data_IF_285025553808
#
_entry.id   IF_285025553808
#
_cell.length_a   1.000
_cell.length_b   1.000
_cell.length_c   1.000
_cell.angle_alpha   90.00
_cell.angle_beta   90.00
_cell.angle_gamma   90.00
#
_symmetry.space_group_name_H-M   'P 1'
#
loop_
_entity.id
_entity.type
_entity.pdbx_description
1 polymer ?
#
# COMPACT_ATOMS: atom_id res chain seq x y z
N UNK A 1 36.26 13.46 7.54
CA UNK A 1 35.14 14.77 7.98
C UNK A 1 33.81 14.12 7.22
N UNK A 2 33.14 12.89 8.13
CA UNK A 2 31.44 12.64 7.77
C UNK A 2 31.24 13.42 8.56
N UNK A 3 30.46 14.34 7.76
CA UNK A 3 29.23 15.04 8.59
C UNK A 3 28.23 14.16 8.03
N UNK A 4 27.20 13.49 9.09
CA UNK A 4 26.08 12.89 9.19
C UNK A 4 25.25 14.13 9.74
N UNK A 5 24.50 14.35 8.42
CA UNK A 5 23.24 15.45 8.47
C UNK A 5 22.08 14.68 9.30
N UNK A 6 21.92 14.89 10.44
CA UNK A 6 20.61 14.55 11.32
C UNK A 6 19.64 15.14 10.84
N UNK A 7 18.52 15.35 10.99
CA UNK A 7 17.86 16.18 10.81
C UNK A 7 16.62 16.02 12.20
N UNK A 8 16.53 17.24 12.85
CA UNK A 8 15.69 17.44 14.47
C UNK A 8 14.31 16.45 14.15
N UNK A 9 14.18 15.50 15.51
CA UNK A 9 13.31 15.03 15.89
C UNK A 9 12.17 16.25 15.39
N UNK A 10 11.83 17.11 15.79
CA UNK A 10 10.76 18.13 15.22
C UNK A 10 10.89 17.87 13.85
N UNK A 11 11.83 18.03 12.95
CA UNK A 11 11.10 18.02 11.62
C UNK A 11 10.34 16.28 11.02
N UNK A 12 10.59 15.24 11.65
CA UNK A 12 9.44 13.93 11.70
C UNK A 12 8.76 14.40 12.37
N UNK A 13 8.65 15.08 13.67
CA UNK A 13 7.09 15.38 14.00
C UNK A 13 6.14 15.80 13.33
N UNK A 14 6.73 16.55 12.09
CA UNK A 14 6.18 18.20 11.13
C UNK A 14 5.46 17.21 10.48
N UNK A 15 6.65 16.52 9.88
CA UNK A 15 5.80 15.77 8.58
C UNK A 15 4.94 14.96 8.95
N UNK A 16 4.96 13.86 9.94
CA UNK A 16 4.20 13.09 10.12
C UNK A 16 2.81 13.29 10.62
N UNK A 17 2.65 14.61 11.59
CA UNK A 17 1.91 15.41 11.56
C UNK A 17 0.75 15.74 10.39
N UNK A 18 2.12 16.58 9.45
CA UNK A 18 1.42 16.97 8.30
C UNK A 18 0.86 15.68 7.16
N UNK A 19 1.74 14.46 7.07
CA UNK A 19 1.04 13.38 6.70
C UNK A 19 -0.45 12.88 6.46
N UNK A 20 -0.33 12.97 8.07
CA UNK A 20 -1.58 12.24 8.97
C UNK A 20 -2.76 13.61 8.57
N UNK A 21 -2.52 14.93 8.76
CA UNK A 21 -3.40 15.74 8.32
C UNK A 21 -3.94 15.55 7.33
N UNK A 22 -3.39 15.37 6.30
CA UNK A 22 -3.10 15.54 4.39
C UNK A 22 -4.15 13.97 4.24
N UNK A 23 -3.91 12.92 4.87
CA UNK A 23 -4.49 11.89 4.86
C UNK A 23 -6.12 11.76 5.81
N UNK A 24 -5.98 12.25 6.77
CA UNK A 24 -7.61 12.46 7.60
C UNK A 24 -8.32 13.58 6.74
N UNK A 25 -7.70 14.66 6.35
CA UNK A 25 -8.79 15.31 4.91
C UNK A 25 -8.94 15.21 3.54
N UNK A 26 -8.06 14.28 3.18
CA UNK A 26 -8.48 13.62 1.57
C UNK A 26 -9.66 12.69 2.22
N UNK A 27 -9.49 11.73 3.26
CA UNK A 27 -10.03 10.72 3.55
C UNK A 27 -11.68 11.17 4.12
N UNK A 28 -11.89 13.17 4.42
CA UNK A 28 -12.92 13.41 4.73
C UNK A 28 -13.56 13.95 3.51
N UNK A 29 -13.04 14.68 2.68
CA UNK A 29 -13.14 15.33 1.20
C UNK A 29 -13.40 14.59 0.04
N UNK A 30 -13.07 13.03 0.34
CA UNK A 30 -13.49 12.08 -0.84
C UNK A 30 -14.65 11.42 -0.26
N UNK A 31 -15.36 10.80 -1.18
CA UNK A 31 -16.69 10.34 -1.38
C UNK A 31 -16.24 8.95 -0.59
N UNK A 32 -17.04 8.06 0.56
CA UNK A 32 -17.03 7.41 1.62
C UNK A 32 -16.32 5.78 0.63
N UNK A 33 -16.92 5.80 -0.24
CA UNK A 33 -16.55 4.62 -1.32
C UNK A 33 -15.40 4.73 -1.59
N UNK A 34 -14.78 5.81 -2.04
CA UNK A 34 -13.24 5.79 -2.64
C UNK A 34 -12.42 5.52 -1.28
N UNK A 35 -12.61 6.42 -0.33
CA UNK A 35 -11.65 6.28 1.08
C UNK A 35 -11.79 4.41 0.92
N UNK A 36 -13.23 3.90 1.26
CA UNK A 36 -12.61 2.40 1.41
C UNK A 36 -12.06 1.70 0.47
N UNK A 37 -12.17 2.05 -0.71
CA UNK A 37 -11.51 1.23 -2.18
C UNK A 37 -9.63 1.73 -1.60
N UNK A 38 -9.32 3.08 -1.51
CA UNK A 38 -7.96 3.17 -0.69
C UNK A 38 -7.43 2.23 0.20
N UNK A 39 -8.38 2.05 1.46
CA UNK A 39 -7.68 1.92 2.08
C UNK A 39 -7.46 -0.14 2.56
N UNK A 40 -8.91 -0.58 1.34
CA UNK A 40 -8.62 -1.60 0.85
C UNK A 40 -7.56 -2.06 0.16
N UNK A 41 -6.70 -1.52 -0.66
CA UNK A 41 -5.87 -1.55 -1.76
C UNK A 41 -4.61 -1.19 -1.01
N UNK A 42 -4.49 -0.16 0.08
CA UNK A 42 -3.49 0.18 0.62
C UNK A 42 -3.01 -1.17 1.63
N UNK A 43 -4.08 -1.68 2.34
CA UNK A 43 -4.58 -2.70 3.75
C UNK A 43 -3.55 -4.32 2.68
N UNK A 44 -4.04 -4.24 1.23
CA UNK A 44 -3.93 -5.45 0.48
C UNK A 44 -1.88 -5.05 0.18
N UNK A 45 -1.75 -4.16 -0.31
CA UNK A 45 -0.55 -3.78 -0.44
C UNK A 45 0.59 -3.93 0.72
N UNK A 46 0.45 -3.38 1.87
CA UNK A 46 1.30 -3.83 3.25
C UNK A 46 0.68 -5.65 3.42
N UNK A 47 0.28 -5.66 3.28
CA UNK A 47 0.19 -7.39 3.84
C UNK A 47 1.04 -8.47 2.41
N UNK A 48 0.94 -7.73 0.94
CA UNK A 48 1.76 -8.53 0.33
C UNK A 48 3.24 -8.06 1.11
N UNK A 49 3.75 -6.84 0.82
CA UNK A 49 5.21 -6.20 1.48
C UNK A 49 5.58 -7.15 2.33
N UNK A 50 4.92 -7.26 3.75
CA UNK A 50 4.84 -8.15 4.96
C UNK A 50 5.29 -9.64 4.49
N UNK A 51 4.20 -9.85 3.86
CA UNK A 51 4.34 -11.31 2.84
C UNK A 51 5.89 -12.04 2.53
N UNK A 52 6.12 -10.97 1.42
CA UNK A 52 7.63 -10.97 0.74
C UNK A 52 8.87 -11.01 1.92
N UNK A 53 8.72 -9.65 2.81
CA UNK A 53 9.28 -9.95 3.69
C UNK A 53 9.68 -10.97 4.71
N UNK A 54 8.78 -11.04 4.94
CA UNK A 54 8.70 -12.63 6.09
C UNK A 54 9.29 -13.85 5.22
N UNK A 55 8.73 -13.88 3.88
CA UNK A 55 9.14 -14.96 2.82
C UNK A 55 10.70 -14.78 2.70
N UNK A 56 11.22 -13.27 2.44
CA UNK A 56 12.79 -13.94 2.06
C UNK A 56 13.38 -13.44 3.58
N UNK A 57 13.30 -13.13 4.55
CA UNK A 57 13.68 -13.54 6.13
C UNK A 57 13.73 -14.91 6.57
N UNK A 58 12.90 -15.49 6.25
CA UNK A 58 12.71 -16.56 6.77
C UNK A 58 12.58 -18.26 6.42
N UNK A 59 12.01 -17.91 4.70
CA UNK A 59 12.06 -19.34 3.77
C UNK A 59 13.00 -19.13 3.40
N UNK A 60 13.27 -18.40 2.61
CA UNK A 60 14.40 -18.24 0.96
C UNK A 60 16.07 -18.84 1.10
N UNK A 61 16.66 -17.95 2.77
CA UNK A 61 17.67 -18.15 2.96
C UNK A 61 18.03 -19.43 3.39
N UNK A 62 16.84 -20.09 4.14
CA UNK A 62 16.91 -21.42 4.81
C UNK A 62 16.92 -22.18 3.90
N UNK A 63 16.09 -21.86 2.88
CA UNK A 63 15.69 -23.08 1.79
C UNK A 63 16.42 -23.10 1.04
N UNK A 64 16.98 -21.92 0.21
CA UNK A 64 18.13 -22.02 -0.48
C UNK A 64 19.71 -21.76 -0.86
N UNK A 65 19.76 -21.93 0.95
CA UNK A 65 21.26 -20.97 1.17
C UNK A 65 21.55 -19.90 0.21
N UNK A 66 21.63 -19.13 0.18
CA UNK A 66 21.51 -17.87 -0.83
C UNK A 66 21.54 -16.89 0.00
N UNK A 67 21.94 -15.83 0.49
CA UNK A 67 22.64 -14.68 1.46
C UNK A 67 21.26 -13.90 0.78
N UNK A 68 20.13 -13.33 1.35
CA UNK A 68 19.48 -12.25 0.87
C UNK A 68 19.43 -11.55 1.75
N UNK A 69 19.29 -10.17 1.32
CA UNK A 69 18.99 -9.17 2.49
C UNK A 69 17.86 -8.55 2.34
N UNK A 70 16.52 -8.90 2.69
CA UNK A 70 14.95 -8.70 3.10
C UNK A 70 15.24 -7.59 2.73
N UNK A 71 15.86 -6.56 3.82
CA UNK A 71 15.42 -5.30 3.64
C UNK A 71 15.74 -4.26 3.02
N UNK A 72 16.61 -4.84 1.76
CA UNK A 72 16.97 -4.50 0.88
C UNK A 72 15.76 -3.98 -0.40
N UNK A 73 14.96 -5.53 -0.07
CA UNK A 73 13.95 -5.73 -1.09
C UNK A 73 12.51 -5.20 -1.00
N UNK A 74 12.37 -4.36 0.55
CA UNK A 74 11.34 -3.55 0.96
C UNK A 74 11.08 -2.56 0.24
N UNK A 75 11.70 -1.77 -0.77
CA UNK A 75 11.61 -0.39 -1.04
C UNK A 75 11.16 -0.70 -2.37
N UNK A 76 11.43 -2.14 -3.05
CA UNK A 76 11.14 -2.17 -4.61
C UNK A 76 9.62 -2.79 -4.28
N UNK A 77 9.48 -3.59 -2.93
CA UNK A 77 7.76 -4.21 -2.88
C UNK A 77 6.58 -3.11 -3.05
N UNK A 78 7.33 -1.34 -2.34
CA UNK A 78 6.73 -0.97 -1.80
C UNK A 78 5.93 -0.20 -3.21
N UNK A 79 7.11 0.20 -4.04
CA UNK A 79 7.32 0.32 -5.67
C UNK A 79 6.33 -0.31 -6.26
N UNK A 80 6.34 -1.83 -6.27
CA UNK A 80 5.24 -2.43 -6.76
C UNK A 80 4.06 -2.55 -6.09
N UNK A 81 3.80 -2.17 -4.81
CA UNK A 81 2.54 -2.00 -4.21
C UNK A 81 1.47 -0.83 -4.50
N UNK A 82 2.43 0.52 -4.81
CA UNK A 82 2.33 1.73 -5.31
C UNK A 82 1.41 1.81 -6.59
N UNK A 83 2.28 1.05 -7.75
CA UNK A 83 1.92 0.74 -9.44
C UNK A 83 0.90 0.06 -9.34
N UNK A 84 0.39 -1.34 -8.47
CA UNK A 84 -0.83 -2.00 -7.95
C UNK A 84 -1.82 -1.32 -8.02
N UNK A 85 -1.60 -0.37 -6.71
CA UNK A 85 -2.57 0.82 -6.27
C UNK A 85 -3.35 1.54 -7.36
N UNK A 86 -2.40 2.25 -8.34
CA UNK A 86 -2.67 3.29 -8.93
C UNK A 86 -3.15 2.21 -10.54
N UNK A 87 -3.06 0.75 -10.44
CA UNK A 87 -3.62 0.26 -11.85
C UNK A 87 -5.29 -0.22 -11.30
N UNK A 88 -5.47 -0.65 -9.83
CA UNK A 88 -6.57 -1.07 -9.33
C UNK A 88 -7.89 -0.22 -9.63
N UNK A 89 -7.68 0.77 -9.42
CA UNK A 89 -8.89 1.61 -9.49
C UNK A 89 -9.74 1.79 -11.08
N UNK A 90 -9.03 1.98 -12.51
CA UNK A 90 -9.46 1.76 -13.61
C UNK A 90 -9.79 0.37 -13.79
N UNK A 91 -8.43 -0.47 -13.41
CA UNK A 91 -8.96 -1.87 -13.66
C UNK A 91 -10.41 -2.86 -13.02
N UNK A 92 -10.71 -2.23 -11.94
CA UNK A 92 -11.81 -2.59 -11.27
C UNK A 92 -12.80 -2.00 -11.81
N UNK A 93 -13.22 -0.58 -12.70
CA UNK A 93 -14.38 0.22 -13.17
C UNK A 93 -14.10 -0.70 -14.70
N UNK A 94 -13.09 -1.06 -15.49
CA UNK A 94 -13.16 -1.89 -16.45
C UNK A 94 -14.00 -3.24 -16.36
N UNK A 95 -13.65 -3.93 -15.21
CA UNK A 95 -14.17 -5.32 -14.63
C UNK A 95 -15.61 -5.19 -14.57
N UNK A 96 -15.82 -3.95 -13.78
CA UNK A 96 -17.50 -3.68 -13.33
C UNK A 96 -18.21 -3.58 -14.95
N UNK A 97 -17.11 -2.87 -15.75
CA UNK A 97 -18.45 -2.20 -16.98
C UNK A 97 -18.26 -3.40 -17.60
N UNK A 98 -17.32 -4.48 -17.93
CA UNK A 98 -17.34 -5.80 -18.42
C UNK A 98 -18.52 -6.91 -18.20
N UNK A 99 -18.58 -6.65 -16.46
CA UNK A 99 -19.62 -7.86 -16.13
C UNK A 99 -20.57 -7.17 -15.50
N UNK A 100 -22.19 -6.06 -15.55
CA UNK A 100 -22.74 -5.61 -15.48
C UNK A 100 -23.85 -6.12 -14.49
N UNK A 101 -23.47 -7.84 -14.67
CA UNK A 101 -23.81 -8.80 -13.87
C UNK A 101 -24.23 -8.69 -11.95
N UNK A 102 -22.54 -8.24 -12.19
CA UNK A 102 -21.91 -7.84 -10.55
C UNK A 102 -23.03 -6.75 -9.87
N UNK A 103 -23.59 -5.56 -10.22
CA UNK A 103 -24.15 -4.78 -10.13
C UNK A 103 -25.31 -5.10 -9.61
N UNK A 104 -25.80 -6.15 -10.16
CA UNK A 104 -27.46 -6.33 -9.96
C UNK A 104 -27.85 -7.45 -8.48
N UNK A 105 -26.60 -7.53 -8.22
CA UNK A 105 -26.70 -8.82 -6.68
C UNK A 105 -26.56 -7.37 -5.83
N UNK A 106 -25.56 -6.01 -5.73
CA UNK A 106 -25.08 -5.32 -5.11
C UNK A 106 -26.68 -5.00 -4.61
N UNK A 107 -27.34 -4.53 -5.44
CA UNK A 107 -28.56 -3.98 -5.27
C UNK A 107 -29.90 -4.71 -4.38
N UNK A 108 -29.88 -5.88 -5.12
CA UNK A 108 -30.83 -7.02 -4.28
C UNK A 108 -30.82 -7.37 -2.94
N UNK A 109 -29.93 -6.93 -2.37
CA UNK A 109 -29.56 -7.40 -1.15
C UNK A 109 -30.27 -6.18 0.14
N UNK A 110 -30.63 -5.30 -0.69
CA UNK A 110 -31.42 -3.98 0.29
C UNK A 110 -32.69 -4.22 0.17
#
# INVERSE_FOLDING_TARGET
MTYKFMLPCMFWLILGGLVAFLISLAGFLSDPQFGWILFSVTLGGLMMVLGYFLYQMFIIGWLFNIPVIAIAEVPINIVQMIIGALIAIPTARAIRRAFPQMKKIDNSKF
#
